data_IF_137228817817
#
_entry.id   IF_137228817817
#
_cell.length_a   1.000
_cell.length_b   1.000
_cell.length_c   1.000
_cell.angle_alpha   90.00
_cell.angle_beta   90.00
_cell.angle_gamma   90.00
#
_symmetry.space_group_name_H-M   'P 1'
#
loop_
_entity.id
_entity.type
_entity.pdbx_description
1 polymer ?
#
# COMPACT_ATOMS: atom_id res chain seq x y z
N UNK A 1 1.38 6.12 -8.55
CA UNK A 1 3.16 6.30 -8.57
C UNK A 1 3.50 7.57 -8.16
N UNK A 2 3.08 8.70 -8.79
CA UNK A 2 3.28 10.59 -8.71
C UNK A 2 3.04 10.94 -7.51
N UNK A 3 1.82 10.65 -7.29
CA UNK A 3 1.53 10.67 -5.48
C UNK A 3 2.37 10.10 -4.45
N UNK A 4 2.43 8.64 -4.49
CA UNK A 4 3.07 7.75 -3.62
C UNK A 4 4.30 8.24 -3.73
N UNK A 5 5.21 9.19 -4.26
CA UNK A 5 7.02 9.46 -4.51
C UNK A 5 6.30 10.42 -3.65
N UNK A 6 5.65 11.75 -4.00
CA UNK A 6 5.12 12.82 -3.26
C UNK A 6 5.18 12.37 -1.83
N UNK A 7 3.94 11.75 -1.16
CA UNK A 7 4.22 10.96 -0.11
C UNK A 7 5.19 10.51 0.74
N UNK A 8 6.09 9.77 0.10
CA UNK A 8 7.53 9.59 0.33
C UNK A 8 7.76 10.37 0.73
N UNK A 9 8.56 11.84 -0.49
CA UNK A 9 9.40 12.56 0.22
C UNK A 9 8.38 13.13 1.31
N UNK A 10 7.31 13.73 1.13
CA UNK A 10 6.60 14.23 2.89
C UNK A 10 6.99 14.15 4.27
N UNK A 11 7.25 12.64 4.22
CA UNK A 11 7.74 11.87 5.33
C UNK A 11 8.69 12.03 4.99
N UNK A 12 9.94 12.41 4.64
CA UNK A 12 11.44 12.13 4.43
C UNK A 12 12.28 10.90 4.04
N UNK A 13 11.29 10.38 2.67
CA UNK A 13 11.77 9.57 1.57
C UNK A 13 13.27 9.97 1.01
N UNK A 14 14.71 9.04 1.37
CA UNK A 14 15.74 9.55 0.43
C UNK A 14 15.34 9.16 -1.46
N UNK A 15 16.44 9.45 -1.79
CA UNK A 15 16.23 9.56 -3.43
C UNK A 15 15.94 7.89 -3.93
N UNK A 16 16.28 6.90 -3.25
CA UNK A 16 16.44 5.74 -3.85
C UNK A 16 15.03 5.24 -3.46
N UNK A 17 14.38 5.70 -2.18
CA UNK A 17 13.06 5.47 -1.69
C UNK A 17 12.16 5.99 -3.11
N UNK A 18 12.18 7.47 -3.17
CA UNK A 18 11.22 8.10 -4.08
C UNK A 18 11.36 7.58 -5.26
N UNK A 19 12.75 7.22 -5.92
CA UNK A 19 12.42 6.57 -6.79
C UNK A 19 11.72 4.95 -6.92
N UNK A 20 12.02 4.29 -5.82
CA UNK A 20 11.59 2.94 -5.52
C UNK A 20 9.51 3.63 -5.82
N UNK A 21 9.53 4.69 -4.82
CA UNK A 21 7.86 4.73 -4.81
C UNK A 21 7.26 5.16 -6.03
N UNK A 22 8.05 5.91 -7.13
CA UNK A 22 7.87 6.12 -8.49
C UNK A 22 7.41 4.91 -9.42
N UNK A 23 8.19 4.20 -9.04
CA UNK A 23 8.43 2.41 -10.00
C UNK A 23 7.74 1.44 -9.03
N UNK A 24 7.08 1.33 -7.93
CA UNK A 24 6.65 0.43 -7.15
C UNK A 24 6.21 -0.44 -7.84
N UNK A 25 4.49 -0.22 -8.26
CA UNK A 25 3.71 -0.98 -9.60
C UNK A 25 3.93 -1.13 -10.83
N UNK A 26 5.29 -0.98 -11.41
CA UNK A 26 5.90 -1.04 -12.42
C UNK A 26 5.79 -2.91 -12.92
N UNK A 27 6.69 -3.53 -11.98
CA UNK A 27 6.73 -4.83 -12.59
C UNK A 27 5.58 -5.62 -12.39
N UNK A 28 4.20 -5.57 -11.43
CA UNK A 28 3.01 -5.33 -11.46
C UNK A 28 2.15 -5.42 -12.54
N UNK A 29 2.58 -4.16 -13.16
CA UNK A 29 1.22 -3.93 -14.05
C UNK A 29 2.09 -3.45 -15.42
N UNK A 30 3.55 -3.73 -15.66
CA UNK A 30 4.22 -3.24 -16.88
C UNK A 30 6.02 -4.41 -17.09
N UNK A 31 5.39 -5.79 -17.08
CA UNK A 31 6.65 -6.02 -17.56
C UNK A 31 7.23 -7.36 -16.44
N UNK A 32 6.79 -7.70 -15.26
CA UNK A 32 6.75 -8.29 -14.43
C UNK A 32 8.37 -8.24 -14.39
N UNK A 33 9.43 -9.91 -14.03
CA UNK A 33 10.80 -9.68 -13.48
C UNK A 33 11.05 -9.37 -14.20
N UNK A 34 10.82 -9.30 -15.61
CA UNK A 34 12.02 -8.40 -16.79
C UNK A 34 12.13 -6.64 -16.42
N UNK A 35 10.78 -6.43 -15.97
CA UNK A 35 10.52 -5.11 -15.79
C UNK A 35 11.67 -4.37 -14.44
N UNK A 36 11.64 -5.54 -13.48
CA UNK A 36 12.16 -5.46 -12.18
C UNK A 36 13.88 -5.63 -12.82
N UNK A 37 14.49 -6.47 -13.44
CA UNK A 37 15.91 -6.46 -14.04
C UNK A 37 16.06 -4.91 -14.58
N UNK A 38 15.36 -4.10 -15.33
CA UNK A 38 15.81 -3.16 -16.27
C UNK A 38 15.54 -2.03 -14.84
N UNK A 39 14.97 -1.99 -13.54
CA UNK A 39 15.30 -1.00 -12.83
C UNK A 39 16.19 -1.17 -11.90
N UNK A 40 16.66 -2.71 -12.08
CA UNK A 40 18.43 -2.63 -11.07
C UNK A 40 19.26 -2.30 -11.97
N UNK A 41 19.12 -2.27 -13.29
CA UNK A 41 20.36 -1.62 -14.61
C UNK A 41 20.14 -0.45 -14.44
N UNK A 42 19.40 0.35 -14.21
CA UNK A 42 18.82 1.79 -14.76
C UNK A 42 19.09 2.70 -13.21
N UNK A 43 18.55 2.31 -12.24
CA UNK A 43 18.88 2.65 -10.52
C UNK A 43 19.06 1.75 -9.67
N UNK A 44 20.04 0.87 -9.95
CA UNK A 44 20.37 0.01 -8.95
C UNK A 44 20.03 -0.66 -8.12
N UNK A 45 20.64 -1.78 -7.45
CA UNK A 45 20.16 -2.54 -6.34
C UNK A 45 19.40 -1.87 -5.02
N UNK A 46 19.61 -1.22 -4.78
CA UNK A 46 19.24 -0.54 -3.40
C UNK A 46 17.22 -0.04 -3.93
N UNK A 47 16.87 0.91 -5.34
CA UNK A 47 15.57 0.56 -6.04
C UNK A 47 15.34 -0.56 -6.38
N UNK A 48 15.74 -1.60 -7.12
CA UNK A 48 14.94 -2.78 -7.29
C UNK A 48 15.09 -3.47 -6.13
N UNK A 49 15.35 -3.37 -4.96
CA UNK A 49 14.89 -4.64 -3.63
C UNK A 49 14.50 -3.94 -3.15
N UNK A 50 13.89 -2.44 -2.98
CA UNK A 50 12.55 -2.34 -2.45
C UNK A 50 11.38 -2.14 -3.23
N UNK A 51 11.51 -1.99 -5.09
CA UNK A 51 10.10 -2.18 -5.72
C UNK A 51 9.86 -3.92 -5.61
N UNK A 52 10.94 -4.71 -5.46
CA UNK A 52 10.79 -6.39 -5.44
C UNK A 52 9.84 -6.52 -3.90
N UNK A 53 10.45 -5.90 -2.89
CA UNK A 53 9.41 -5.84 -1.30
C UNK A 53 8.42 -5.36 -1.38
N UNK A 54 7.74 -4.53 -2.35
CA UNK A 54 6.60 -3.93 -2.65
C UNK A 54 5.51 -4.53 -3.33
N UNK A 55 6.60 -5.66 -4.14
CA UNK A 55 5.79 -6.24 -5.14
C UNK A 55 4.92 -7.75 -4.39
N UNK A 56 3.52 -7.85 -4.82
CA UNK A 56 2.84 -8.71 -4.56
C UNK A 56 2.53 -10.08 -5.02
N UNK A 57 2.91 -10.00 -6.23
CA UNK A 57 3.02 -10.96 -7.12
C UNK A 57 3.93 -10.78 -8.62
N UNK A 58 4.57 -11.35 -9.27
CA UNK A 58 5.13 -11.65 -10.60
C UNK A 58 4.16 -12.52 -11.47
N UNK A 59 3.72 -13.58 -10.52
CA UNK A 59 2.48 -14.59 -11.47
C UNK A 59 1.66 -13.93 -12.18
N UNK A 60 1.29 -14.61 -13.32
CA UNK A 60 0.51 -14.30 -14.20
C UNK A 60 -0.60 -15.47 -14.60
N UNK A 61 -1.88 -15.80 -14.57
CA UNK A 61 -2.65 -15.38 -13.76
C UNK A 61 -2.54 -15.06 -12.73
N UNK A 62 -3.12 -13.53 -11.83
CA UNK A 62 -2.56 -13.62 -10.06
C UNK A 62 -3.43 -14.43 -9.29
N UNK A 63 -2.52 -15.30 -8.17
CA UNK A 63 -3.41 -16.00 -7.67
C UNK A 63 -4.44 -15.77 -6.76
N UNK A 64 -5.02 -16.48 -6.08
CA UNK A 64 -6.26 -16.02 -5.14
C UNK A 64 -6.07 -14.60 -4.10
N UNK A 65 -6.72 -13.93 -4.11
CA UNK A 65 -6.19 -12.60 -3.67
C UNK A 65 -6.26 -12.72 -1.99
N UNK A 66 -7.20 -13.23 -1.68
CA UNK A 66 -6.82 -13.11 0.06
C UNK A 66 -5.35 -13.60 0.59
N UNK A 67 -5.13 -14.97 0.06
CA UNK A 67 -3.65 -15.52 -0.07
C UNK A 67 -2.73 -14.52 -0.18
N UNK A 68 -2.61 -14.28 -1.19
CA UNK A 68 -1.43 -13.32 -1.51
C UNK A 68 -1.43 -11.69 -0.58
N UNK A 69 -2.57 -10.95 -0.24
CA UNK A 69 -2.46 -10.43 1.21
C UNK A 69 -2.24 -10.70 2.55
N UNK A 70 -2.61 -12.18 2.60
CA UNK A 70 -1.72 -12.52 3.99
C UNK A 70 -0.35 -13.28 3.95
N UNK A 71 -0.01 -13.32 3.02
CA UNK A 71 1.61 -13.70 2.42
C UNK A 71 2.00 -12.22 2.82
N UNK A 72 1.73 -11.27 1.90
CA UNK A 72 2.00 -10.05 1.87
C UNK A 72 1.79 -9.56 3.49
N UNK A 73 0.80 -9.36 4.02
CA UNK A 73 1.32 -8.53 5.75
C UNK A 73 1.82 -9.73 6.38
N UNK A 74 2.07 -10.93 6.30
CA UNK A 74 3.25 -11.66 7.14
C UNK A 74 4.78 -11.71 6.88
N UNK A 75 4.92 -10.49 5.59
CA UNK A 75 6.03 -10.18 5.32
C UNK A 75 6.55 -9.00 6.09
N UNK A 76 5.41 -8.10 6.00
CA UNK A 76 5.40 -6.52 6.87
C UNK A 76 6.25 -6.55 7.82
N UNK A 77 6.51 -7.26 8.62
CA UNK A 77 7.33 -6.84 10.00
C UNK A 77 8.31 -7.72 9.76
N UNK A 78 9.03 -8.58 9.04
CA UNK A 78 10.80 -8.62 8.93
C UNK A 78 11.23 -7.82 7.49
N UNK A 79 10.15 -7.03 6.74
CA UNK A 79 11.16 -5.99 6.33
C UNK A 79 11.31 -4.76 6.15
N UNK A 80 12.19 -4.83 5.13
CA UNK A 80 13.07 -3.59 5.59
C UNK A 80 12.57 -2.35 5.77
N UNK A 81 13.00 -1.35 6.49
CA UNK A 81 12.49 0.16 6.84
C UNK A 81 11.70 0.65 5.77
N UNK A 82 12.68 0.75 4.28
CA UNK A 82 12.76 1.05 3.00
C UNK A 82 11.07 0.64 2.21
N UNK A 83 11.05 -1.04 2.34
CA UNK A 83 9.92 -1.55 1.62
C UNK A 83 8.75 -1.18 2.58
N UNK A 84 8.73 -0.73 4.14
CA UNK A 84 8.04 -1.21 5.15
C UNK A 84 7.32 0.78 4.86
N UNK A 85 8.18 1.52 4.41
CA UNK A 85 7.82 2.98 4.00
C UNK A 85 6.65 3.06 3.16
N UNK A 86 7.77 2.43 1.90
CA UNK A 86 6.74 2.67 0.94
C UNK A 86 5.64 2.10 0.31
N UNK A 87 5.77 0.71 0.57
CA UNK A 87 4.30 0.00 1.40
C UNK A 87 3.12 1.19 1.84
N UNK A 88 3.62 1.75 3.04
CA UNK A 88 2.89 2.58 3.92
C UNK A 88 2.62 4.03 2.75
N UNK A 89 3.54 4.58 2.10
CA UNK A 89 3.10 5.23 1.32
C UNK A 89 2.06 5.62 0.40
N UNK A 90 1.88 4.23 -0.24
CA UNK A 90 1.85 3.72 -1.46
C UNK A 90 -0.25 3.52 -0.71
N UNK A 91 -0.45 2.88 0.57
CA UNK A 91 -1.31 2.41 1.24
C UNK A 91 -2.29 3.78 1.64
N UNK A 92 -1.69 4.84 1.90
CA UNK A 92 -2.36 6.06 2.59
C UNK A 92 -2.33 6.35 0.81
N UNK A 93 -2.35 6.70 -0.10
CA UNK A 93 -2.65 7.09 -1.36
C UNK A 93 -4.18 6.61 -1.41
N UNK A 94 -3.92 5.10 -1.85
CA UNK A 94 -4.83 4.40 -2.09
C UNK A 94 -5.91 4.62 -1.32
N UNK A 95 -5.73 4.85 0.23
CA UNK A 95 -6.87 4.50 1.26
C UNK A 95 -7.50 5.94 0.79
N UNK A 96 -6.91 7.48 0.70
CA UNK A 96 -7.22 8.42 0.31
C UNK A 96 -8.38 8.36 -0.72
N UNK A 97 -7.78 7.75 -1.98
CA UNK A 97 -8.69 7.40 -3.26
C UNK A 97 -10.01 6.88 -2.67
N UNK A 98 -9.86 5.92 -2.08
CA UNK A 98 -11.13 4.79 -1.62
C UNK A 98 -12.17 5.41 -0.97
N UNK A 99 -11.41 6.59 0.00
CA UNK A 99 -12.37 7.47 0.83
C UNK A 99 -12.77 8.53 0.34
N UNK A 100 -12.47 9.00 -1.17
CA UNK A 100 -12.93 9.88 -1.90
C UNK A 100 -14.03 9.40 -2.57
N UNK A 101 -13.88 8.01 -3.32
CA UNK A 101 -14.58 7.46 -4.16
C UNK A 101 -15.69 6.90 -3.48
N UNK A 102 -15.51 6.67 -2.09
CA UNK A 102 -17.08 5.77 -1.59
C UNK A 102 -17.82 6.87 -1.46
N UNK A 103 -17.30 8.18 -0.97
CA UNK A 103 -17.90 9.65 -0.72
C UNK A 103 -18.72 10.19 -1.93
N UNK A 104 -18.17 9.78 -3.16
CA UNK A 104 -18.87 10.11 -4.16
C UNK A 104 -19.94 8.95 -5.22
N UNK A 105 -19.81 7.81 -5.13
CA UNK A 105 -20.66 6.78 -5.37
C UNK A 105 -20.93 5.88 -4.42
N UNK A 106 -20.71 6.02 -2.90
CA UNK A 106 -21.02 4.89 -1.94
C UNK A 106 -20.83 3.56 -2.33
N UNK A 107 -21.21 2.44 -2.06
CA UNK A 107 -20.89 1.02 -2.06
C UNK A 107 -21.32 0.81 -3.65
N UNK A 108 -21.37 1.36 -4.30
CA UNK A 108 -21.23 0.95 -5.74
C UNK A 108 -19.33 0.82 -5.60
N UNK A 109 -18.58 1.37 -5.11
CA UNK A 109 -17.45 1.10 -5.07
C UNK A 109 -17.14 -0.28 -5.14
N UNK A 110 -17.35 -1.13 -4.22
CA UNK A 110 -16.95 -2.40 -4.05
C UNK A 110 -16.99 -3.15 -4.91
N UNK A 111 -17.10 -3.42 -6.40
CA UNK A 111 -17.34 -4.37 -7.38
C UNK A 111 -15.65 -4.16 -7.83
N UNK A 112 -14.79 -3.27 -7.58
CA UNK A 112 -13.70 -2.56 -7.95
C UNK A 112 -12.91 -3.72 -7.97
N UNK A 113 -12.77 -3.95 -6.20
CA UNK A 113 -12.27 -4.82 -5.39
C UNK A 113 -12.76 -6.31 -5.58
N UNK A 114 -11.68 -6.79 -5.36
CA UNK A 114 -11.47 -8.76 -5.05
C UNK A 114 -11.80 -9.19 -3.67
N UNK A 115 -11.37 -7.93 -3.02
CA UNK A 115 -11.72 -8.35 -1.34
C UNK A 115 -13.15 -7.78 -1.17
N UNK A 116 -13.89 -6.88 -2.23
CA UNK A 116 -15.25 -6.39 -1.56
C UNK A 116 -14.94 -5.52 -0.04
N UNK A 117 -15.59 -4.75 0.74
CA UNK A 117 -15.74 -3.57 1.47
C UNK A 117 -15.01 -4.37 2.60
N UNK A 118 -15.65 -5.82 3.59
CA UNK A 118 -14.63 -6.71 4.02
C UNK A 118 -13.47 -6.99 3.89
N UNK A 119 -12.57 -7.47 3.16
CA UNK A 119 -12.01 -7.60 2.66
C UNK A 119 -10.99 -6.73 2.89
N UNK A 120 -11.34 -5.44 2.00
CA UNK A 120 -10.41 -4.16 1.88
C UNK A 120 -10.21 -3.62 3.14
N UNK A 121 -10.77 -3.29 3.97
CA UNK A 121 -11.11 -3.07 5.52
C UNK A 121 -10.13 -3.79 6.35
N UNK A 122 -9.80 -4.95 6.47
CA UNK A 122 -9.53 -5.91 7.13
C UNK A 122 -8.06 -5.85 6.47
N UNK A 123 -7.77 -5.77 4.99
CA UNK A 123 -6.47 -5.72 4.77
C UNK A 123 -5.61 -4.35 4.93
N UNK A 124 -6.02 -3.10 5.45
CA UNK A 124 -5.61 -2.05 5.61
C UNK A 124 -5.36 -2.15 7.13
N UNK A 125 -6.48 -2.99 8.38
CA UNK A 125 -6.36 -3.14 9.55
C UNK A 125 -5.55 -4.03 9.83
N UNK A 126 -5.06 -4.73 9.00
CA UNK A 126 -4.19 -6.03 8.86
C UNK A 126 -2.53 -5.40 8.63
N UNK A 127 -2.74 -4.24 7.88
CA UNK A 127 -1.03 -3.54 7.48
C UNK A 127 -0.60 -2.34 8.43
N UNK A 128 -1.76 -1.73 9.22
CA UNK A 128 -1.61 -0.66 9.71
C UNK A 128 -0.98 -1.21 11.44
N UNK A 129 -1.47 -2.66 12.00
CA UNK A 129 -0.86 -3.35 12.70
C UNK A 129 0.35 -3.97 12.32
N UNK A 130 0.47 -4.50 11.48
CA UNK A 130 2.10 -5.10 11.14
C UNK A 130 2.93 -3.92 10.61
N UNK A 131 2.61 -2.98 10.49
CA UNK A 131 3.77 -1.37 10.46
C UNK A 131 3.96 -1.15 11.37
N UNK A 132 3.18 -1.20 12.65
CA UNK A 132 3.10 -1.04 14.10
C UNK A 132 4.18 -1.79 15.01
N UNK A 133 4.64 -2.57 13.94
CA UNK A 133 5.75 -4.09 14.57
C UNK A 133 7.21 -3.77 14.56
N UNK A 134 8.10 -3.79 15.05
CA UNK A 134 9.91 -4.14 14.86
C UNK A 134 10.25 -2.77 14.62
N UNK A 135 11.79 -2.76 14.43
CA UNK A 135 12.43 -1.43 14.21
C UNK A 135 12.39 -0.38 13.51
N UNK A 136 11.69 -0.78 12.66
CA UNK A 136 11.47 0.28 11.39
C UNK A 136 10.50 1.48 11.79
N UNK A 137 9.35 1.15 12.75
CA UNK A 137 8.58 2.11 13.48
C UNK A 137 9.28 3.21 14.27
N UNK A 138 10.36 3.04 14.81
CA UNK A 138 11.48 4.38 15.51
C UNK A 138 12.05 4.96 13.94
N UNK A 139 11.76 5.18 12.97
CA UNK A 139 11.88 5.48 11.60
C UNK A 139 11.36 7.13 11.98
N UNK A 140 12.50 8.10 11.39
CA UNK A 140 11.92 9.36 11.66
C UNK A 140 10.16 9.63 10.61
N UNK A 141 9.59 10.38 10.83
CA UNK A 141 8.05 10.33 9.91
C UNK A 141 7.54 9.29 8.98
N UNK A 142 8.11 7.68 9.55
CA UNK A 142 7.09 7.00 9.30
C UNK A 142 6.02 6.31 10.61
N UNK A 143 5.77 7.06 11.74
CA UNK A 143 4.91 7.37 12.76
C UNK A 143 4.15 7.85 12.19
N UNK A 144 4.16 8.81 11.56
CA UNK A 144 3.44 10.43 11.36
C UNK A 144 2.57 9.54 9.89
N UNK A 145 3.37 9.12 9.12
CA UNK A 145 2.60 8.24 7.61
C UNK A 145 1.68 7.36 7.99
N UNK A 146 1.73 6.37 9.33
CA UNK A 146 0.86 5.36 9.54
C UNK A 146 -0.16 5.62 11.06
N UNK A 147 0.29 6.68 11.53
CA UNK A 147 -0.91 7.71 11.66
C UNK A 147 -1.50 8.26 11.00
N UNK A 148 -1.42 8.69 10.08
CA UNK A 148 -2.52 9.45 9.01
C UNK A 148 -3.03 8.23 7.99
N UNK A 149 -2.46 7.35 7.86
CA UNK A 149 -2.99 6.51 7.24
C UNK A 149 -4.34 5.43 8.05
N UNK A 150 -3.95 5.71 9.35
CA UNK A 150 -4.63 4.98 10.62
C UNK A 150 -6.07 5.94 10.59
N UNK A 151 -5.83 7.08 10.42
CA UNK A 151 -7.02 8.10 10.58
C UNK A 151 -7.98 8.32 9.33
N UNK A 152 -7.34 7.82 7.79
CA UNK A 152 -8.16 7.69 6.70
C UNK A 152 -8.65 6.66 6.91
N UNK A 153 -8.18 5.55 7.00
CA UNK A 153 -9.09 4.14 7.38
C UNK A 153 -10.03 4.17 8.60
N UNK A 154 -9.47 5.03 9.36
CA UNK A 154 -11.01 5.10 10.80
C UNK A 154 -11.85 5.57 9.69
N UNK A 155 -11.74 6.81 9.01
CA UNK A 155 -12.93 7.47 8.79
C UNK A 155 -13.42 6.70 7.34
N UNK A 156 -13.14 5.86 6.50
CA UNK A 156 -13.70 5.23 5.86
C UNK A 156 -15.04 4.00 6.33
N UNK A 157 -14.18 3.01 7.33
CA UNK A 157 -15.22 2.45 8.13
C UNK A 157 -16.45 3.16 8.74
N UNK A 158 -16.08 4.24 9.30
CA UNK A 158 -16.84 5.29 10.11
C UNK A 158 -18.01 5.47 9.18
N UNK A 159 -17.81 5.54 8.02
CA UNK A 159 -18.93 6.86 6.75
C UNK A 159 -19.30 4.75 6.15
N UNK A 160 -18.95 3.74 6.31
CA UNK A 160 -19.32 2.29 5.50
C UNK A 160 -19.95 1.88 6.59
N UNK A 161 -19.77 2.00 8.03
CA UNK A 161 -20.83 1.73 8.95
C UNK A 161 -22.08 2.59 9.26
N UNK A 162 -21.68 3.73 9.01
CA UNK A 162 -22.95 4.91 8.84
C UNK A 162 -23.85 4.56 8.02
N UNK A 163 -23.57 4.40 6.77
CA UNK A 163 -24.25 4.13 5.66
C UNK A 163 -25.19 2.97 6.09
N UNK A 164 -24.59 2.11 6.37
CA UNK A 164 -25.52 0.86 6.83
C UNK A 164 -26.11 0.72 7.98
N UNK A 165 -26.66 2.03 8.28
CA UNK A 165 -27.45 2.54 9.91
C UNK A 165 -28.61 3.26 9.24
N UNK A 166 -28.20 3.80 8.20
CA UNK A 166 -29.36 4.63 7.90
C UNK A 166 -30.04 4.14 7.10
N UNK A 167 -31.75 4.67 7.78
CA UNK A 167 -32.94 3.82 7.54
C UNK A 167 -33.20 4.24 5.95
N UNK A 168 -33.94 3.34 5.07
CA UNK A 168 -34.11 3.84 3.06
C UNK A 168 -35.42 4.57 3.74
#
# INVERSE_FOLDING_TARGET
>A
MLAVASIALEHGANENEAIAALLHDAPEDAGGEERLKDIRQLFGDVVADIVEGCTDTFATPKPAWKKRKEDYIAKIPSASSSIRFISASDKLHNARCILRDYCEIGEKIWPRFAGGEVGVLWYYRSLINAYGQGESFRRKGFEDLVAELNKVVTELERITTRAKCAPE
#
